data_IF_519064815177
#
_entry.id   IF_519064815177
#
_cell.length_a   1.000
_cell.length_b   1.000
_cell.length_c   1.000
_cell.angle_alpha   90.00
_cell.angle_beta   90.00
_cell.angle_gamma   90.00
#
_symmetry.space_group_name_H-M   'P 1'
#
loop_
_entity.id
_entity.type
_entity.pdbx_description
1 polymer ?
#
# COMPACT_ATOMS: atom_id res chain seq x y z
N UNK A 1 7.98 -20.30 5.86
CA UNK A 1 7.25 -19.41 6.40
C UNK A 1 6.59 -18.52 4.40
N UNK A 2 5.40 -18.34 4.94
CA UNK A 2 4.97 -17.37 4.31
C UNK A 2 4.99 -16.01 4.49
N UNK A 3 6.07 -15.47 3.92
CA UNK A 3 6.89 -14.14 3.93
C UNK A 3 5.43 -13.21 3.80
N UNK A 4 4.53 -13.20 2.72
CA UNK A 4 3.32 -12.53 2.50
C UNK A 4 2.58 -11.86 3.35
N UNK A 5 2.40 -12.77 4.50
CA UNK A 5 2.05 -12.97 5.84
C UNK A 5 2.70 -11.24 6.71
N UNK A 6 3.87 -10.96 7.01
CA UNK A 6 4.50 -10.16 7.48
C UNK A 6 4.44 -8.57 6.46
N UNK A 7 3.64 -8.99 5.29
CA UNK A 7 3.01 -7.21 4.65
C UNK A 7 2.37 -6.47 6.04
N UNK A 8 2.70 -5.30 6.11
CA UNK A 8 2.15 -3.80 6.57
C UNK A 8 0.86 -3.68 6.29
N UNK A 9 0.53 -2.84 7.05
CA UNK A 9 -1.63 -2.94 7.08
C UNK A 9 -2.10 -4.19 7.05
N UNK A 10 -3.27 -4.07 6.30
CA UNK A 10 -4.13 -5.54 6.12
C UNK A 10 -3.68 -6.50 5.18
N UNK A 11 -2.60 -6.38 4.51
CA UNK A 11 -1.47 -7.30 3.87
C UNK A 11 -1.87 -6.96 1.86
N UNK A 12 -1.53 -7.77 1.82
CA UNK A 12 -2.06 -7.94 0.00
C UNK A 12 -2.67 -9.15 -0.67
N UNK A 13 -2.94 -9.83 0.28
CA UNK A 13 -3.34 -11.30 0.15
C UNK A 13 -5.16 -11.29 0.91
N UNK A 14 -6.20 -10.07 0.34
CA UNK A 14 -7.66 -10.37 0.50
C UNK A 14 -8.38 -11.21 0.67
N UNK A 15 -7.55 -12.65 0.06
CA UNK A 15 -8.28 -13.91 0.02
C UNK A 15 -9.60 -13.46 -0.89
N UNK A 16 -10.52 -12.31 -1.05
CA UNK A 16 -11.61 -12.01 -1.68
C UNK A 16 -11.04 -10.91 -2.60
N UNK A 17 -12.34 -10.53 -3.99
CA UNK A 17 -12.42 -9.84 -4.48
C UNK A 17 -12.56 -8.18 -4.35
N UNK A 18 -13.37 -8.36 -3.18
CA UNK A 18 -13.49 -7.02 -2.37
C UNK A 18 -12.27 -6.90 -1.32
N UNK A 19 -11.98 -5.20 -1.41
CA UNK A 19 -10.73 -5.43 -0.04
C UNK A 19 -12.07 -5.10 1.28
N UNK A 20 -11.83 -5.46 2.25
CA UNK A 20 -12.32 -5.33 3.55
C UNK A 20 -11.79 -4.37 4.10
N UNK A 21 -12.85 -3.78 5.19
CA UNK A 21 -12.01 -2.34 6.13
C UNK A 21 -10.73 -3.03 6.42
N UNK A 22 -9.79 -1.60 6.20
CA UNK A 22 -8.20 -1.82 6.51
C UNK A 22 -7.22 -1.20 5.78
N UNK A 23 -6.29 -1.01 6.08
CA UNK A 23 -5.11 -0.41 5.16
C UNK A 23 -4.37 -1.34 4.59
N UNK A 24 -4.53 -0.47 3.05
CA UNK A 24 -4.41 -1.53 1.68
C UNK A 24 -3.44 -0.54 1.11
N UNK A 25 -2.04 -1.50 0.75
CA UNK A 25 -0.73 -0.37 0.43
C UNK A 25 -1.23 -0.51 -1.73
N UNK A 26 -0.85 0.10 -2.06
CA UNK A 26 -0.42 0.00 -3.62
C UNK A 26 -0.21 1.06 -4.70
N UNK A 27 -0.15 0.56 -5.66
CA UNK A 27 0.23 1.83 -6.78
C UNK A 27 -1.10 2.42 -7.46
N UNK A 28 -1.62 3.52 -6.93
CA UNK A 28 -3.06 4.14 -7.86
C UNK A 28 -2.12 4.81 -9.18
N UNK A 29 -3.48 4.04 -9.59
CA UNK A 29 -3.95 4.45 -11.24
C UNK A 29 -4.65 5.52 -11.65
N UNK A 30 -6.04 5.99 -11.01
CA UNK A 30 -6.73 7.19 -11.17
C UNK A 30 -7.25 7.58 -9.57
N UNK A 31 -7.83 8.93 -9.59
CA UNK A 31 -8.68 9.07 -8.64
C UNK A 31 -9.63 10.15 -9.01
N UNK A 32 -10.93 9.74 -8.06
CA UNK A 32 -11.16 10.39 -8.52
C UNK A 32 -12.14 11.18 -7.09
N UNK A 33 -13.30 12.22 -6.99
CA UNK A 33 -13.59 12.44 -5.57
C UNK A 33 -13.86 12.06 -4.74
N UNK A 34 -14.62 10.66 -5.06
CA UNK A 34 -15.45 9.70 -4.45
C UNK A 34 -14.82 8.55 -4.62
N UNK A 35 -13.86 7.91 -5.38
CA UNK A 35 -13.56 6.83 -5.36
C UNK A 35 -11.81 6.91 -5.53
N UNK A 36 -10.70 6.01 -5.62
CA UNK A 36 -9.51 5.67 -5.82
C UNK A 36 -9.23 4.74 -6.46
N UNK A 37 -8.80 4.30 -7.33
CA UNK A 37 -8.17 2.86 -8.27
C UNK A 37 -7.09 2.85 -8.24
N UNK A 38 -6.39 1.38 -7.51
CA UNK A 38 -5.33 0.97 -7.43
C UNK A 38 -4.76 0.19 -7.66
N UNK A 39 -3.89 -0.78 -7.90
CA UNK A 39 -2.75 -1.95 -8.22
C UNK A 39 -2.57 -2.67 -6.24
N UNK A 40 -3.06 -3.53 -5.92
CA UNK A 40 -2.97 -3.68 -5.28
C UNK A 40 -0.82 -4.32 -4.13
N UNK A 41 -0.48 -4.14 -3.39
CA UNK A 41 1.06 -4.33 -3.58
C UNK A 41 1.29 -4.76 -2.35
N UNK A 42 2.09 -5.47 -1.62
CA UNK A 42 2.59 -5.79 -0.71
C UNK A 42 3.86 -4.76 -0.11
N UNK A 43 3.43 -3.72 1.05
CA UNK A 43 4.51 -3.11 1.89
C UNK A 43 5.20 -4.39 2.74
N UNK A 44 6.55 -4.21 2.98
CA UNK A 44 7.40 -4.51 3.94
C UNK A 44 8.35 -3.67 4.26
N UNK A 45 8.69 -3.61 5.54
CA UNK A 45 9.97 -2.89 6.22
C UNK A 45 11.09 -3.73 6.94
N UNK A 46 11.99 -3.37 7.54
CA UNK A 46 13.16 -4.30 7.93
C UNK A 46 12.91 -5.50 7.82
N UNK A 47 13.03 -6.49 8.81
CA UNK A 47 13.62 -7.91 8.70
C UNK A 47 12.27 -8.61 7.71
N UNK A 48 11.29 -8.10 7.51
CA UNK A 48 10.28 -8.74 6.62
C UNK A 48 10.58 -7.77 5.01
N UNK A 49 10.87 -7.28 4.89
CA UNK A 49 11.38 -6.17 3.71
C UNK A 49 13.02 -7.23 3.39
N UNK A 50 14.00 -7.48 4.05
CA UNK A 50 15.03 -8.26 4.06
C UNK A 50 14.77 -9.83 3.40
N UNK A 51 13.51 -10.29 4.16
CA UNK A 51 12.97 -11.52 3.79
C UNK A 51 12.06 -11.71 2.38
N UNK A 52 11.55 -10.85 2.47
CA UNK A 52 10.50 -10.47 0.74
C UNK A 52 11.54 -10.48 -0.17
N UNK A 53 12.52 -9.71 0.15
CA UNK A 53 13.64 -9.27 -1.35
C UNK A 53 14.23 -10.32 -1.54
N UNK A 54 14.88 -11.01 -0.67
CA UNK A 54 15.83 -12.06 -0.76
C UNK A 54 15.17 -13.47 -1.48
N UNK A 55 14.01 -13.48 -1.05
CA UNK A 55 13.22 -14.46 -1.86
C UNK A 55 12.27 -14.22 -2.95
N UNK A 56 12.41 -12.77 -4.17
CA UNK A 56 12.06 -12.41 -4.91
C UNK A 56 13.87 -12.25 -6.14
N UNK A 57 14.71 -12.68 -5.21
CA UNK A 57 15.89 -12.39 -5.34
C UNK A 57 16.94 -11.10 -5.87
N UNK A 58 16.25 -10.17 -5.09
CA UNK A 58 16.61 -8.61 -5.06
C UNK A 58 17.68 -8.26 -3.79
N UNK A 59 18.24 -7.55 -3.90
CA UNK A 59 18.80 -7.10 -3.32
C UNK A 59 18.64 -6.78 -1.37
N UNK A 60 18.86 -7.39 -0.82
CA UNK A 60 18.86 -8.00 0.42
C UNK A 60 20.17 -7.72 1.45
N UNK A 61 19.84 -7.16 2.31
CA UNK A 61 18.90 -6.29 2.86
C UNK A 61 18.52 -4.98 1.54
N UNK A 62 17.72 -4.41 1.78
CA UNK A 62 17.16 -3.26 0.45
C UNK A 62 17.61 -1.81 0.96
N UNK A 63 18.28 -1.24 0.65
CA UNK A 63 19.84 0.27 1.28
C UNK A 63 18.46 0.91 2.08
N UNK A 64 17.14 1.23 1.55
CA UNK A 64 16.14 1.95 1.87
C UNK A 64 14.94 1.19 2.91
N UNK A 65 15.54 0.08 2.90
CA UNK A 65 14.84 -0.17 4.66
C UNK A 65 13.57 -0.77 4.34
N UNK A 66 12.96 -0.92 3.01
CA UNK A 66 11.65 -1.67 2.65
C UNK A 66 11.63 -2.08 1.42
N UNK A 67 11.03 -3.18 1.03
CA UNK A 67 10.75 -3.78 -0.08
C UNK A 67 9.12 -3.71 -0.56
N UNK A 68 8.65 -3.25 -2.14
CA UNK A 68 7.58 -3.26 -2.46
C UNK A 68 7.61 -4.88 -3.74
N UNK A 69 6.29 -5.84 -3.19
CA UNK A 69 6.33 -6.50 -4.13
C UNK A 69 4.96 -6.45 -4.51
N UNK A 70 4.89 -6.46 -5.82
CA UNK A 70 3.43 -6.47 -6.68
C UNK A 70 3.72 -7.55 -7.38
N UNK A 71 2.93 -8.97 -7.03
CA UNK A 71 3.04 -10.37 -7.76
C UNK A 71 1.18 -10.37 -8.42
N UNK A 72 0.47 -8.75 -8.60
CA UNK A 72 -1.08 -8.41 -9.34
C UNK A 72 -0.78 -7.47 -10.17
N UNK A 73 -1.95 -7.76 -10.90
CA UNK A 73 -2.32 -6.47 -12.09
C UNK A 73 -3.11 -6.14 -12.04
N UNK A 74 -4.22 -6.88 -10.68
CA UNK A 74 -5.57 -6.50 -11.00
C UNK A 74 -6.02 -5.06 -9.96
N UNK A 75 -6.18 -4.13 -10.76
CA UNK A 75 -7.08 -3.46 -10.37
C UNK A 75 -8.43 -3.42 -8.89
N UNK A 76 -8.16 -2.69 -8.50
CA UNK A 76 -9.20 -1.96 -7.03
C UNK A 76 -9.86 -0.92 -7.33
N UNK A 77 -11.07 -0.65 -7.45
CA UNK A 77 -11.58 0.22 -7.16
C UNK A 77 -12.38 0.58 -5.66
N UNK A 78 -12.17 1.30 -4.99
CA UNK A 78 -12.20 1.43 -3.14
C UNK A 78 -13.14 3.17 -3.24
N UNK A 79 -14.58 3.34 -2.80
CA UNK A 79 -15.09 4.31 -2.40
C UNK A 79 -14.12 5.05 -1.12
N UNK A 80 -14.27 6.57 -1.61
CA UNK A 80 -13.51 7.43 -1.02
C UNK A 80 -15.10 8.38 -0.18
N UNK A 81 -14.84 8.30 0.99
CA UNK A 81 -15.62 9.29 1.89
C UNK A 81 -15.53 10.73 0.76
N UNK A 82 -16.19 11.39 0.62
CA UNK A 82 -16.34 12.76 0.21
C UNK A 82 -15.50 13.97 1.08
N UNK A 83 -15.11 14.70 0.76
CA UNK A 83 -14.73 16.10 1.57
C UNK A 83 -15.73 16.58 2.88
N UNK A 84 -16.91 16.48 2.65
CA UNK A 84 -18.14 17.19 3.70
C UNK A 84 -17.99 15.88 4.59
N UNK A 85 -17.85 14.63 4.62
CA UNK A 85 -17.45 13.64 5.51
C UNK A 85 -17.28 13.78 6.79
N UNK A 86 -17.83 13.67 7.80
CA UNK A 86 -17.12 14.07 8.90
C UNK A 86 -15.58 13.20 9.47
N UNK A 87 -16.05 12.23 9.26
CA UNK A 87 -14.60 11.13 8.95
C UNK A 87 -14.16 10.98 7.51
N UNK A 88 -13.60 12.03 7.24
CA UNK A 88 -12.43 11.99 5.75
C UNK A 88 -11.83 10.65 5.71
N UNK A 89 -12.04 10.15 4.62
CA UNK A 89 -11.00 8.96 3.90
C UNK A 89 -9.17 9.63 4.60
N UNK A 90 -8.02 8.81 5.17
CA UNK A 90 -7.26 9.09 5.43
C UNK A 90 -6.01 7.86 4.29
N UNK A 91 -5.13 8.76 4.07
CA UNK A 91 -4.07 7.92 2.80
C UNK A 91 -3.00 8.24 3.65
N UNK A 92 -2.03 7.42 3.37
CA UNK A 92 -0.72 6.92 3.81
C UNK A 92 0.10 6.94 2.37
N UNK A 93 0.94 7.79 2.23
CA UNK A 93 1.75 7.87 0.88
C UNK A 93 3.16 7.55 0.96
N UNK A 94 4.23 7.21 0.08
CA UNK A 94 5.96 7.45 0.51
C UNK A 94 5.89 8.25 -0.37
N UNK A 95 6.77 9.75 0.49
CA UNK A 95 6.86 11.00 0.22
C UNK A 95 8.29 10.75 -0.42
N UNK A 96 9.25 9.82 0.15
CA UNK A 96 10.44 9.45 -0.04
C UNK A 96 10.82 8.75 -0.37
N UNK A 97 11.77 7.85 -1.30
CA UNK A 97 11.93 6.04 -1.41
C UNK A 97 13.42 6.39 -0.66
N UNK A 98 14.15 7.39 0.54
CA UNK A 98 15.40 6.91 1.01
C UNK A 98 14.81 6.63 2.14
N UNK A 99 13.48 5.78 2.38
CA UNK A 99 13.46 5.01 3.51
C UNK A 99 11.94 4.70 3.68
N UNK A 100 11.44 3.51 4.71
CA UNK A 100 10.07 3.21 4.73
C UNK A 100 9.18 4.00 5.45
N UNK A 101 9.85 4.88 5.90
CA UNK A 101 8.70 6.09 6.45
C UNK A 101 7.61 6.72 5.57
N UNK A 102 6.40 6.83 5.70
CA UNK A 102 5.02 6.95 4.81
C UNK A 102 4.41 8.41 5.60
N UNK A 103 3.68 9.50 4.99
CA UNK A 103 3.26 10.59 5.23
C UNK A 103 2.01 10.36 5.34
N UNK A 104 1.40 10.90 6.19
CA UNK A 104 -0.38 10.65 6.59
C UNK A 104 -0.91 12.04 6.14
N UNK A 105 -1.83 11.96 5.63
CA UNK A 105 -3.15 13.19 5.35
C UNK A 105 -4.01 12.90 4.68
N UNK A 106 -5.38 13.68 4.41
CA UNK A 106 -6.37 13.37 3.83
C UNK A 106 -6.31 13.16 3.02
N UNK A 107 -7.20 12.03 1.93
CA UNK A 107 -7.54 11.77 0.53
C UNK A 107 -7.68 13.26 -0.49
N UNK A 108 -8.20 14.08 -0.17
CA UNK A 108 -8.37 15.27 -1.00
C UNK A 108 -7.23 16.28 -0.45
N UNK A 109 -6.13 16.08 0.66
CA UNK A 109 -5.19 17.32 0.36
C UNK A 109 -4.16 15.98 -0.49
N UNK A 110 -4.06 14.90 -0.52
CA UNK A 110 -3.20 13.85 -1.12
C UNK A 110 -3.26 14.22 -2.42
N UNK A 111 -4.57 14.09 -2.92
CA UNK A 111 -4.99 13.96 -4.47
C UNK A 111 -4.67 15.71 -5.27
N UNK A 112 -4.46 16.92 -4.53
CA UNK A 112 -3.96 17.84 -5.40
C UNK A 112 -2.59 18.18 -5.50
#
# INVERSE_FOLDING_TARGET
>A
MDVTALAEGSGCTPGTDTLPDGEWFGYVTDTAPDAVTFDLACWFTGDAAALAAAEDGEESPPPNDYYIRNRSSRLRTVPVAGALDPRPTRVSWLANTGGPDLVDGTYDEWRT
#
